data_IF_850004403402
#
_entry.id   IF_850004403402
#
_cell.length_a   1.000
_cell.length_b   1.000
_cell.length_c   1.000
_cell.angle_alpha   90.00
_cell.angle_beta   90.00
_cell.angle_gamma   90.00
#
_symmetry.space_group_name_H-M   'P 1'
#
loop_
_entity.id
_entity.type
_entity.pdbx_description
1 polymer ?
#
# COMPACT_ATOMS: atom_id res chain seq x y z
N UNK A 1 -23.16 -5.90 15.51
CA UNK A 1 -21.75 -5.71 14.47
C UNK A 1 -21.64 -4.47 14.13
N UNK A 2 -21.95 -3.47 13.72
CA UNK A 2 -21.64 -2.09 12.94
C UNK A 2 -21.37 -1.11 13.74
N UNK A 3 -21.99 -1.30 15.63
CA UNK A 3 -21.30 -0.15 16.21
C UNK A 3 -19.69 -0.06 16.95
N UNK A 4 -19.26 -1.00 17.26
CA UNK A 4 -17.87 -1.75 17.17
C UNK A 4 -16.62 -0.37 16.05
N UNK A 5 -17.45 -1.08 14.55
CA UNK A 5 -16.85 -0.93 13.57
C UNK A 5 -16.70 1.19 13.44
N UNK A 6 -17.79 1.52 13.45
CA UNK A 6 -18.05 2.39 13.77
C UNK A 6 -17.12 3.44 14.55
N UNK A 7 -17.33 2.86 15.77
CA UNK A 7 -16.51 3.75 17.01
C UNK A 7 -14.58 3.54 16.52
N UNK A 8 -14.41 2.16 16.32
CA UNK A 8 -12.89 1.88 15.67
C UNK A 8 -12.96 3.01 14.77
N UNK A 9 -13.34 3.00 13.58
CA UNK A 9 -13.48 3.93 12.15
C UNK A 9 -13.27 5.24 12.97
N UNK A 10 -14.12 5.62 13.74
CA UNK A 10 -13.78 7.02 13.95
C UNK A 10 -12.69 7.29 15.37
N UNK A 11 -12.40 6.40 15.72
CA UNK A 11 -10.73 6.26 16.55
C UNK A 11 -9.78 6.95 15.51
N UNK A 12 -9.73 6.11 14.32
CA UNK A 12 -8.32 6.09 13.39
C UNK A 12 -8.71 7.21 12.82
N UNK A 13 -9.69 7.84 12.27
CA UNK A 13 -9.68 8.76 11.10
C UNK A 13 -9.33 10.41 12.43
N UNK A 14 -9.77 9.81 14.11
CA UNK A 14 -9.25 11.68 14.32
C UNK A 14 -7.35 11.30 14.88
N UNK A 15 -6.79 10.06 14.16
CA UNK A 15 -5.47 10.32 14.30
C UNK A 15 -5.00 11.03 12.72
N UNK A 16 -5.78 11.02 11.95
CA UNK A 16 -5.15 11.76 10.87
C UNK A 16 -4.72 13.26 10.90
N UNK A 17 -4.33 14.13 9.89
CA UNK A 17 -3.93 15.31 10.14
C UNK A 17 -5.59 16.12 10.00
N UNK A 18 -5.82 17.12 10.41
CA UNK A 18 -6.96 17.66 10.71
C UNK A 18 -7.96 18.21 9.31
N UNK A 19 -7.05 18.12 8.42
CA UNK A 19 -7.73 18.57 7.13
C UNK A 19 -8.07 17.22 6.37
N UNK A 20 -7.59 15.97 7.02
CA UNK A 20 -8.40 14.41 6.33
C UNK A 20 -9.33 14.39 7.06
N UNK A 21 -9.56 14.67 8.77
CA UNK A 21 -10.67 14.38 9.49
C UNK A 21 -12.27 14.69 8.88
N UNK A 22 -12.02 15.82 8.79
CA UNK A 22 -13.71 15.73 7.93
C UNK A 22 -13.86 15.75 6.07
N UNK A 23 -12.91 15.12 5.73
CA UNK A 23 -13.52 14.49 4.51
C UNK A 23 -14.71 13.71 4.51
N UNK A 24 -15.70 14.08 4.08
CA UNK A 24 -17.18 13.31 4.33
C UNK A 24 -16.89 12.01 3.76
N UNK A 25 -17.49 11.55 5.26
CA UNK A 25 -17.44 9.83 5.24
C UNK A 25 -19.10 9.62 4.84
N UNK A 26 -19.28 8.80 4.09
CA UNK A 26 -20.82 8.39 3.51
C UNK A 26 -21.04 7.45 5.39
N UNK A 27 -22.30 8.18 5.73
CA UNK A 27 -22.60 6.95 6.93
C UNK A 27 -23.13 5.73 6.89
N UNK A 28 -23.76 5.78 5.45
CA UNK A 28 -23.70 4.38 5.00
C UNK A 28 -23.02 3.35 4.91
N UNK A 29 -22.65 2.79 6.48
CA UNK A 29 -21.54 1.20 5.82
C UNK A 29 -22.73 0.32 5.69
N UNK A 30 -22.30 0.09 4.41
CA UNK A 30 -23.09 -1.07 3.59
C UNK A 30 -22.06 -2.15 3.51
N UNK A 31 -22.98 -3.23 3.91
CA UNK A 31 -22.23 -4.53 4.12
C UNK A 31 -22.06 -4.89 2.41
N UNK A 32 -20.42 -5.40 2.33
CA UNK A 32 -19.98 -5.93 1.02
C UNK A 32 -20.78 -6.78 0.31
N UNK A 33 -21.36 -7.99 0.83
CA UNK A 33 -21.59 -9.13 0.41
C UNK A 33 -23.58 -8.27 0.15
N UNK A 34 -24.10 -7.35 -0.07
CA UNK A 34 -24.89 -6.61 -0.52
C UNK A 34 -25.15 -6.37 -2.12
N UNK A 35 -26.11 -6.38 -3.01
CA UNK A 35 -25.98 -5.87 -4.18
C UNK A 35 -25.48 -4.63 -4.34
N UNK A 36 -26.11 -3.45 -3.07
CA UNK A 36 -25.79 -1.77 -2.93
C UNK A 36 -24.33 -2.39 -2.97
N UNK A 37 -23.88 -2.91 -2.21
CA UNK A 37 -22.12 -3.09 -2.50
C UNK A 37 -21.32 -3.16 -3.72
N UNK A 38 -22.02 -3.61 -4.38
CA UNK A 38 -21.73 -3.78 -5.64
C UNK A 38 -21.64 -2.79 -7.33
N UNK A 39 -23.10 -2.14 -6.48
CA UNK A 39 -23.54 -0.66 -7.04
C UNK A 39 -22.12 0.36 -6.72
N UNK A 40 -21.53 0.54 -5.71
CA UNK A 40 -20.84 1.12 -4.99
C UNK A 40 -19.38 1.36 -5.59
N UNK A 41 -19.02 0.08 -6.00
CA UNK A 41 -17.51 -0.69 -6.21
C UNK A 41 -17.34 0.61 -7.86
N UNK A 42 -18.10 0.58 -8.41
CA UNK A 42 -18.04 1.87 -9.63
C UNK A 42 -18.40 2.97 -9.76
N UNK A 43 -18.30 3.53 -8.65
CA UNK A 43 -18.91 5.12 -8.44
C UNK A 43 -17.33 5.95 -7.82
N UNK A 44 -16.44 5.06 -7.90
CA UNK A 44 -15.18 5.98 -7.52
C UNK A 44 -15.03 7.08 -6.46
N UNK A 45 -15.95 6.86 -5.59
CA UNK A 45 -16.28 7.92 -4.48
C UNK A 45 -15.21 7.21 -3.37
N UNK A 46 -14.95 7.86 -2.50
CA UNK A 46 -14.11 7.09 -0.92
C UNK A 46 -14.84 6.39 0.03
N UNK A 47 -15.35 5.27 -0.33
CA UNK A 47 -15.77 3.96 -0.10
C UNK A 47 -15.92 4.13 1.31
N UNK A 48 -16.25 2.56 1.72
CA UNK A 48 -16.66 1.65 3.23
C UNK A 48 -15.85 2.47 4.45
N UNK A 49 -14.46 3.03 4.52
CA UNK A 49 -13.86 3.57 5.47
C UNK A 49 -13.37 4.83 5.22
N UNK A 50 -14.35 5.45 4.61
CA UNK A 50 -13.73 7.10 4.33
C UNK A 50 -12.17 7.50 4.27
N UNK A 51 -12.03 8.21 4.83
CA UNK A 51 -10.24 9.19 4.85
C UNK A 51 -9.25 7.95 4.98
N UNK A 52 -9.89 7.15 5.73
CA UNK A 52 -9.14 5.89 6.05
C UNK A 52 -8.70 4.72 4.44
N UNK A 53 -9.36 5.23 3.26
CA UNK A 53 -9.04 4.57 2.17
C UNK A 53 -7.84 5.50 1.13
N UNK A 54 -7.45 6.73 1.84
CA UNK A 54 -6.57 7.69 1.14
C UNK A 54 -5.65 6.88 1.28
N UNK A 55 -4.39 7.06 0.00
CA UNK A 55 -2.97 6.82 0.26
C UNK A 55 -2.03 7.19 0.91
N UNK A 56 -2.49 8.32 1.75
CA UNK A 56 -1.78 8.78 2.71
C UNK A 56 -2.09 8.81 4.01
N UNK A 57 -3.78 7.80 4.13
CA UNK A 57 -3.82 7.15 5.56
C UNK A 57 -2.83 6.12 5.98
N UNK A 58 -1.19 6.48 6.27
CA UNK A 58 -0.27 5.78 6.78
C UNK A 58 -0.34 5.60 7.79
N UNK A 59 -1.14 3.95 8.92
CA UNK A 59 -0.87 3.57 10.14
C UNK A 59 0.70 2.30 10.67
N UNK A 60 1.03 2.70 11.78
CA UNK A 60 2.58 1.16 11.68
C UNK A 60 1.84 1.15 13.04
N UNK A 61 2.49 -0.37 13.28
CA UNK A 61 2.66 -1.16 14.47
C UNK A 61 4.17 -1.35 15.22
N UNK A 62 4.84 -0.55 14.48
CA UNK A 62 6.29 0.02 14.78
C UNK A 62 7.11 -1.56 13.47
N UNK A 63 6.96 -2.11 13.28
CA UNK A 63 7.16 -3.22 12.47
C UNK A 63 6.79 -2.74 10.75
N UNK A 64 5.54 -2.58 10.65
CA UNK A 64 5.24 -2.40 8.62
C UNK A 64 4.26 -1.12 9.09
N UNK A 65 4.51 -0.59 7.56
CA UNK A 65 3.18 0.46 7.24
C UNK A 65 2.19 -0.18 6.58
N UNK A 66 1.22 0.60 7.46
CA UNK A 66 -0.90 -0.16 6.76
C UNK A 66 -1.21 0.93 6.32
N UNK A 67 -1.43 0.90 5.06
CA UNK A 67 -1.59 2.10 4.12
C UNK A 67 -3.14 2.17 3.53
N UNK A 68 -3.71 2.73 3.43
CA UNK A 68 -5.01 2.85 3.14
C UNK A 68 -6.06 1.42 3.70
N UNK A 69 -6.89 0.85 3.06
CA UNK A 69 -7.56 -0.36 2.64
C UNK A 69 -7.03 -1.58 3.36
N UNK A 70 -5.49 -1.27 3.66
CA UNK A 70 -4.67 -2.43 4.25
C UNK A 70 -4.60 -2.45 5.84
N UNK A 71 -5.11 -1.41 6.37
CA UNK A 71 -4.99 -1.13 7.45
C UNK A 71 -6.37 -1.50 8.04
N UNK A 72 -7.65 -1.06 7.25
CA UNK A 72 -8.49 -1.62 7.24
C UNK A 72 -9.26 -3.10 7.31
N UNK A 73 -8.25 -3.88 6.67
CA UNK A 73 -7.96 -5.51 6.95
C UNK A 73 -7.61 -5.98 7.89
N UNK A 74 -6.08 -6.16 8.24
CA UNK A 74 -5.56 -5.43 9.57
C UNK A 74 -6.13 -5.59 10.98
N UNK A 75 -7.01 -4.59 10.93
CA UNK A 75 -7.68 -3.93 12.32
C UNK A 75 -8.66 -5.43 12.39
N UNK A 76 -9.22 -5.77 11.70
CA UNK A 76 -10.66 -6.67 12.28
C UNK A 76 -9.94 -8.18 12.63
N UNK A 77 -8.62 -8.51 12.08
CA UNK A 77 -7.81 -9.58 12.85
C UNK A 77 -7.52 -9.54 14.25
N UNK A 78 -7.56 -8.88 15.09
CA UNK A 78 -6.97 -8.29 16.53
C UNK A 78 -8.15 -9.10 17.47
N UNK A 79 -9.63 -9.33 17.03
CA UNK A 79 -10.53 -10.08 18.12
C UNK A 79 -10.25 -11.45 18.33
N UNK A 80 -9.17 -11.94 17.47
CA UNK A 80 -9.14 -13.80 17.94
C UNK A 80 -7.59 -13.94 18.04
N UNK A 81 -6.61 -13.31 17.65
CA UNK A 81 -5.25 -13.97 17.48
C UNK A 81 -3.85 -12.66 18.09
N UNK A 82 -2.92 -13.63 18.22
CA UNK A 82 -1.43 -13.19 18.99
C UNK A 82 -0.38 -12.19 18.48
N UNK A 83 -0.86 -11.89 17.18
CA UNK A 83 0.57 -11.71 16.49
C UNK A 83 0.78 -10.17 16.48
N UNK A 84 -0.67 -9.26 16.59
CA UNK A 84 -0.27 -7.94 16.72
C UNK A 84 -0.53 -7.35 18.34
N UNK A 85 0.07 -7.49 19.24
CA UNK A 85 0.73 -6.74 20.62
C UNK A 85 0.50 -5.36 20.64
N UNK A 86 0.76 -4.68 19.68
CA UNK A 86 1.30 -3.61 20.14
C UNK A 86 -0.27 -2.23 19.10
N UNK A 87 -0.66 -1.26 19.82
CA UNK A 87 -1.55 -0.14 19.28
C UNK A 87 -0.87 0.09 18.06
N UNK A 88 -1.93 0.19 17.01
CA UNK A 88 -1.70 0.99 15.73
C UNK A 88 -1.24 2.55 15.93
N UNK A 89 -0.50 2.61 15.54
CA UNK A 89 -0.54 4.63 15.35
C UNK A 89 -0.46 5.07 14.23
N UNK A 90 -0.66 6.18 14.21
CA UNK A 90 -0.69 7.06 13.21
C UNK A 90 0.97 7.24 12.41
N UNK A 91 1.45 6.95 11.13
CA UNK A 91 2.87 7.42 10.94
C UNK A 91 2.82 8.89 10.22
N UNK A 92 3.10 10.12 10.33
CA UNK A 92 3.42 11.33 10.67
C UNK A 92 4.81 10.51 9.28
N UNK A 93 5.37 10.46 9.32
CA UNK A 93 6.55 10.02 8.27
C UNK A 93 6.13 8.94 7.02
N UNK A 94 5.14 8.27 7.10
CA UNK A 94 4.71 7.39 6.55
C UNK A 94 3.91 7.90 5.14
N UNK A 95 2.86 8.97 5.97
CA UNK A 95 2.01 10.26 5.42
C UNK A 95 2.98 10.95 4.63
N UNK A 96 3.47 11.40 4.92
CA UNK A 96 4.70 12.66 4.13
C UNK A 96 5.20 11.84 2.99
N UNK A 97 6.05 10.88 3.24
CA UNK A 97 6.50 9.69 1.98
C UNK A 97 4.99 9.78 1.07
N UNK A 98 4.10 9.03 1.46
CA UNK A 98 2.57 8.71 0.34
C UNK A 98 2.18 9.96 -0.27
N UNK A 99 2.16 10.98 0.55
CA UNK A 99 1.92 12.34 0.40
C UNK A 99 2.87 13.33 -0.96
N UNK A 100 4.29 12.95 -1.00
CA UNK A 100 5.12 13.20 -1.79
C UNK A 100 4.69 12.06 -2.75
N UNK A 101 4.67 10.69 -3.29
CA UNK A 101 4.28 10.13 -3.90
C UNK A 101 3.31 10.16 -4.99
N UNK A 102 1.63 10.92 -3.88
CA UNK A 102 0.76 11.27 -5.04
C UNK A 102 0.71 12.11 -5.32
N UNK A 103 1.30 13.32 -4.91
CA UNK A 103 1.82 14.89 -5.71
C UNK A 103 2.94 14.24 -6.91
N UNK A 104 3.76 13.76 -6.67
CA UNK A 104 4.61 12.88 -7.73
C UNK A 104 3.50 12.57 -9.10
N UNK A 105 3.02 11.91 -9.21
CA UNK A 105 2.03 11.42 -10.00
C UNK A 105 1.19 12.45 -10.30
N UNK A 106 1.19 13.79 -9.98
CA UNK A 106 -0.30 14.60 -10.43
C UNK A 106 -1.25 14.54 -9.95
N UNK A 107 -1.60 13.90 -8.79
CA UNK A 107 -2.96 13.49 -8.26
C UNK A 107 -3.05 14.36 -6.60
N UNK A 108 -4.36 14.60 -6.22
CA UNK A 108 -4.41 15.39 -4.80
C UNK A 108 -4.34 14.12 -3.65
N UNK A 109 -3.92 14.31 -2.50
CA UNK A 109 -3.83 13.48 -1.39
C UNK A 109 -4.96 13.34 -1.34
N UNK A 110 -5.95 14.41 -0.73
CA UNK A 110 -7.56 14.54 -0.03
C UNK A 110 -8.07 13.47 -0.84
N UNK A 111 -7.97 13.44 -2.22
CA UNK A 111 -9.11 12.27 -2.90
C UNK A 111 -8.93 10.95 -3.06
N UNK A 112 -6.89 11.06 -3.12
CA UNK A 112 -6.83 9.79 -4.45
C UNK A 112 -6.73 8.68 -2.83
N UNK A 113 -7.13 7.82 -3.50
CA UNK A 113 -7.17 6.18 -2.59
C UNK A 113 -5.89 5.15 -2.99
N UNK A 114 -5.99 4.54 -2.59
CA UNK A 114 -4.08 3.49 -1.93
C UNK A 114 -4.93 2.80 -3.16
N UNK A 115 -6.15 2.05 -3.46
CA UNK A 115 -6.45 1.09 -4.78
C UNK A 115 -6.09 2.30 -5.95
N UNK A 116 -6.09 3.60 -6.19
CA UNK A 116 -5.83 4.29 -6.92
C UNK A 116 -4.48 4.63 -7.71
N UNK A 117 -3.74 4.53 -6.71
CA UNK A 117 -1.74 4.42 -6.39
C UNK A 117 -1.53 3.02 -6.93
N UNK A 118 -2.18 2.60 -6.68
CA UNK A 118 -1.97 0.80 -7.13
C UNK A 118 -2.63 0.42 -8.98
N UNK A 119 -3.74 0.45 -8.94
CA UNK A 119 -3.79 0.43 -10.68
C UNK A 119 -3.02 2.03 -11.54
N UNK A 120 -2.07 2.80 -11.08
CA UNK A 120 -1.34 3.18 -11.86
C UNK A 120 0.00 2.28 -12.09
N UNK A 121 0.27 1.88 -11.03
CA UNK A 121 1.64 0.50 -11.02
C UNK A 121 2.69 0.98 -11.41
N UNK A 122 3.49 2.28 -10.91
CA UNK A 122 4.39 2.84 -11.37
C UNK A 122 5.52 2.06 -10.72
N UNK A 123 6.97 2.36 -10.99
CA UNK A 123 7.79 2.32 -10.59
C UNK A 123 8.67 3.56 -9.98
N UNK A 124 9.61 3.72 -8.87
CA UNK A 124 9.88 4.87 -8.43
C UNK A 124 11.39 4.89 -8.00
N UNK A 125 11.89 5.58 -7.90
CA UNK A 125 13.19 5.42 -7.45
C UNK A 125 13.63 6.37 -6.12
N UNK A 126 14.73 6.11 -4.76
CA UNK A 126 14.43 7.04 -4.08
C UNK A 126 15.90 7.78 -4.73
N UNK A 127 15.58 8.91 -4.43
CA UNK A 127 16.99 9.97 -5.15
C UNK A 127 18.05 10.17 -3.80
N UNK A 128 17.69 9.66 -2.27
CA UNK A 128 19.01 9.91 -1.66
C UNK A 128 20.02 8.77 -1.33
N UNK A 129 18.94 7.41 -1.46
CA UNK A 129 19.64 6.44 -2.09
C UNK A 129 20.88 6.87 -3.22
N UNK A 130 20.57 7.32 -4.16
CA UNK A 130 21.55 7.51 -5.77
C UNK A 130 23.48 8.26 -4.90
N UNK A 131 23.16 8.44 -3.99
CA UNK A 131 24.08 9.50 -3.59
C UNK A 131 25.55 8.51 -3.14
N UNK A 132 25.48 7.66 -2.63
CA UNK A 132 26.57 6.50 -2.24
C UNK A 132 27.74 6.30 -3.29
N UNK A 133 28.74 6.85 -2.36
CA UNK A 133 29.92 6.68 -3.63
C UNK A 133 30.50 5.34 -3.92
N UNK A 134 31.62 5.14 -5.34
CA UNK A 134 31.35 3.80 -5.81
C UNK A 134 31.78 2.59 -4.47
N UNK A 135 32.70 3.48 -3.89
CA UNK A 135 33.41 2.27 -2.30
C UNK A 135 32.18 1.85 -1.64
N UNK A 136 31.24 3.20 -1.21
CA UNK A 136 30.33 2.70 -0.46
C UNK A 136 29.14 2.12 -1.44
N UNK A 137 28.79 1.65 -2.39
CA UNK A 137 28.48 1.00 -3.48
C UNK A 137 28.72 -0.48 -3.33
N UNK A 138 29.94 -0.60 -2.93
CA UNK A 138 30.46 -2.10 -3.25
C UNK A 138 30.62 -2.49 -2.04
N UNK A 139 30.55 -1.94 -0.29
CA UNK A 139 30.46 -2.16 0.68
C UNK A 139 29.05 -2.51 1.16
N UNK A 140 27.65 -1.73 0.55
CA UNK A 140 27.17 -2.07 0.77
C UNK A 140 25.78 -2.71 0.25
N UNK A 141 24.78 -3.51 -0.37
CA UNK A 141 24.21 -3.93 -1.21
C UNK A 141 22.86 -2.98 -1.65
N UNK A 142 23.75 -1.66 -1.63
CA UNK A 142 23.10 -0.36 -1.56
C UNK A 142 21.35 -0.24 -2.31
N UNK A 143 20.33 0.08 -1.28
CA UNK A 143 19.15 0.56 -1.88
C UNK A 143 19.52 1.16 -3.26
N UNK A 144 20.04 2.19 -3.83
CA UNK A 144 20.33 2.78 -4.64
C UNK A 144 20.13 2.97 -6.14
N UNK A 145 19.90 1.33 -6.19
CA UNK A 145 19.80 0.28 -7.49
C UNK A 145 18.50 -0.13 -7.58
N UNK A 146 17.47 0.55 -6.71
CA UNK A 146 16.10 -0.36 -7.13
C UNK A 146 15.01 0.07 -7.12
N UNK A 147 14.06 -0.57 -8.26
CA UNK A 147 12.71 0.46 -8.60
C UNK A 147 11.78 -0.47 -7.47
N UNK A 148 11.35 1.00 -7.07
CA UNK A 148 10.38 0.89 -5.83
C UNK A 148 8.99 0.59 -6.66
N UNK A 149 7.79 -0.37 -6.07
CA UNK A 149 6.26 0.18 -6.22
C UNK A 149 6.00 1.34 -5.26
N UNK A 150 5.04 1.88 -5.01
CA UNK A 150 4.82 3.19 -4.30
C UNK A 150 4.57 2.76 -2.59
N UNK A 151 4.08 1.63 -2.54
CA UNK A 151 3.95 1.65 -0.97
C UNK A 151 5.34 0.80 -0.45
N UNK A 152 5.89 0.44 -1.20
CA UNK A 152 7.45 -0.12 -0.83
C UNK A 152 8.42 1.17 -0.61
N UNK A 153 8.59 2.17 -1.37
CA UNK A 153 8.54 3.72 -1.33
C UNK A 153 8.40 4.43 0.33
N UNK A 154 6.84 4.12 0.38
CA UNK A 154 6.37 4.63 1.86
C UNK A 154 7.67 3.30 2.97
N UNK A 155 7.56 2.14 2.88
CA UNK A 155 7.84 1.08 3.42
C UNK A 155 9.66 1.68 3.59
N UNK A 156 9.99 1.79 2.85
CA UNK A 156 11.94 1.90 2.53
C UNK A 156 11.49 3.65 3.21
N UNK A 157 11.04 4.54 3.04
CA UNK A 157 11.60 5.86 3.98
C UNK A 157 11.19 5.93 4.98
N UNK A 158 10.36 5.22 5.67
CA UNK A 158 9.68 4.84 7.16
C UNK A 158 11.35 4.03 7.99
N UNK A 159 11.56 3.45 6.73
CA UNK A 159 12.41 2.34 7.69
C UNK A 159 13.99 3.01 7.50
N UNK A 160 14.15 3.87 6.57
CA UNK A 160 15.74 4.36 6.61
C UNK A 160 16.11 5.28 7.65
N UNK A 161 17.11 5.74 8.08
CA UNK A 161 17.81 6.40 9.07
C UNK A 161 17.20 8.04 8.45
N UNK A 162 16.86 9.16 9.21
CA UNK A 162 16.39 10.20 9.61
C UNK A 162 17.89 11.03 9.18
N UNK A 163 18.73 10.25 9.07
CA UNK A 163 19.78 11.64 9.06
C UNK A 163 20.07 11.96 7.45
N UNK A 164 20.10 10.20 6.55
CA UNK A 164 20.58 10.63 5.20
C UNK A 164 18.56 10.63 4.36
N UNK A 165 17.73 10.18 4.83
CA UNK A 165 16.42 10.29 4.59
C UNK A 165 15.49 11.11 5.14
N UNK A 166 15.92 13.18 5.06
CA UNK A 166 15.36 13.58 6.26
C UNK A 166 14.10 13.92 5.92
N UNK A 167 14.20 14.03 4.30
CA UNK A 167 12.32 14.58 3.48
C UNK A 167 12.69 13.44 2.58
N UNK A 168 11.28 12.89 2.25
CA UNK A 168 10.93 11.76 1.41
C UNK A 168 11.15 12.81 -0.49
N UNK A 169 12.14 12.25 -0.96
CA UNK A 169 12.53 12.32 -2.58
C UNK A 169 12.96 11.10 -3.20
N UNK A 170 12.08 10.97 -4.18
CA UNK A 170 11.31 10.31 -5.01
C UNK A 170 11.48 10.71 -6.68
N UNK A 171 11.53 9.94 -7.12
CA UNK A 171 11.70 10.02 -8.78
C UNK A 171 10.36 8.78 -9.45
N UNK A 172 9.78 9.52 -10.70
CA UNK A 172 8.98 8.51 -11.48
C UNK A 172 9.72 7.37 -12.03
N UNK A 173 10.11 6.52 -12.33
CA UNK A 173 10.92 5.98 -13.61
C UNK A 173 10.05 6.26 -15.32
N UNK A 174 10.68 6.88 -15.79
CA UNK A 174 10.09 6.46 -17.46
C UNK A 174 9.38 5.64 -17.97
N UNK A 175 7.90 5.54 -18.94
CA UNK A 175 7.41 3.88 -19.01
C UNK A 175 8.36 3.34 -19.92
N UNK A 176 9.29 3.41 -20.96
CA UNK A 176 10.44 2.77 -21.56
C UNK A 176 11.18 1.73 -20.20
N UNK A 177 11.85 2.60 -19.24
CA UNK A 177 12.32 2.22 -18.17
C UNK A 177 11.41 1.31 -17.20
N UNK A 178 10.35 1.33 -17.15
CA UNK A 178 9.37 1.31 -15.93
C UNK A 178 9.16 -0.35 -16.93
N UNK A 179 8.60 -0.57 -18.25
CA UNK A 179 8.51 -1.60 -18.68
C UNK A 179 9.55 -2.47 -18.67
N UNK A 180 10.61 -2.40 -19.19
CA UNK A 180 11.98 -2.98 -18.49
C UNK A 180 12.05 -3.61 -17.48
N UNK A 181 12.05 -2.85 -16.12
CA UNK A 181 12.26 -3.01 -14.98
C UNK A 181 11.15 -3.65 -14.60
N UNK A 182 10.06 -3.72 -15.44
CA UNK A 182 8.49 -4.89 -15.28
C UNK A 182 8.26 -6.20 -15.68
N UNK A 183 9.45 -6.23 -16.70
CA UNK A 183 10.16 -7.63 -17.91
C UNK A 183 10.88 -8.69 -16.67
N UNK A 184 11.66 -7.98 -15.64
CA UNK A 184 12.37 -8.46 -14.95
C UNK A 184 12.02 -8.67 -13.21
N UNK A 185 10.83 -8.45 -12.82
CA UNK A 185 9.93 -8.47 -11.93
C UNK A 185 9.69 -10.32 -11.55
N UNK A 186 10.61 -10.61 -10.51
CA UNK A 186 10.01 -11.83 -10.38
C UNK A 186 8.84 -12.04 -9.69
N UNK A 187 7.85 -12.95 -10.11
CA UNK A 187 6.57 -13.69 -9.68
C UNK A 187 6.44 -12.87 -7.89
N UNK A 188 4.91 -12.50 -7.77
CA UNK A 188 4.60 -11.93 -6.54
C UNK A 188 4.49 -12.84 -5.39
N UNK A 189 5.68 -12.89 -4.37
CA UNK A 189 5.65 -13.91 -3.48
C UNK A 189 4.72 -13.96 -2.61
N UNK A 190 3.70 -13.06 -2.50
CA UNK A 190 2.71 -13.31 -1.71
C UNK A 190 1.96 -14.42 -2.66
N UNK A 191 1.45 -14.80 -3.81
CA UNK A 191 0.63 -15.40 -4.65
C UNK A 191 0.86 -16.76 -4.32
N UNK A 192 2.19 -17.26 -3.43
CA UNK A 192 2.55 -18.61 -2.87
C UNK A 192 2.37 -18.65 -1.81
N UNK A 193 1.97 -17.42 -0.71
CA UNK A 193 2.01 -17.61 0.47
C UNK A 193 0.29 -17.61 1.25
N UNK A 194 0.53 -18.69 2.39
CA UNK A 194 -0.66 -18.73 3.37
C UNK A 194 -1.04 -17.81 3.75
N UNK A 195 -1.05 -16.62 3.46
CA UNK A 195 -2.02 -15.39 3.73
C UNK A 195 -2.54 -14.33 3.86
N UNK A 196 -3.47 -14.74 2.63
CA UNK A 196 -4.73 -14.54 2.13
C UNK A 196 -5.92 -14.81 2.58
N UNK A 197 -6.92 -13.91 3.08
CA UNK A 197 -8.46 -13.59 3.80
C UNK A 197 -9.28 -13.54 2.63
N UNK A 198 -10.98 -13.64 3.12
CA UNK A 198 -12.11 -13.18 2.59
C UNK A 198 -11.98 -11.87 3.28
N UNK A 199 -12.46 -10.41 2.24
CA UNK A 199 -12.61 -9.69 2.76
C UNK A 199 -14.30 -9.31 3.78
N UNK A 200 -14.98 -10.78 2.94
CA UNK A 200 -16.59 -10.29 2.96
C UNK A 200 -17.01 -11.59 4.19
N UNK A 201 -16.04 -12.27 4.78
CA UNK A 201 -16.37 -12.95 5.87
C UNK A 201 -16.21 -11.87 6.90
N UNK A 202 -17.42 -12.32 7.65
CA UNK A 202 -17.06 -11.93 9.59
C UNK A 202 -16.37 -12.31 10.40
N UNK A 203 -16.34 -13.54 10.09
CA UNK A 203 -15.31 -14.48 10.68
C UNK A 203 -13.75 -14.45 10.32
N UNK A 204 -12.79 -14.71 10.86
CA UNK A 204 -11.50 -14.22 10.40
C UNK A 204 -11.01 -16.12 10.10
N UNK A 205 -11.17 -16.39 9.03
CA UNK A 205 -11.46 -17.59 8.43
C UNK A 205 -9.36 -18.16 8.20
N UNK A 206 -8.90 -18.99 9.06
CA UNK A 206 -7.52 -19.55 8.90
C UNK A 206 -7.17 -18.63 7.42
N UNK A 207 -5.49 -18.18 7.61
CA UNK A 207 -4.88 -17.92 6.92
C UNK A 207 -4.24 -18.63 5.63
N UNK A 208 -5.20 -18.62 4.32
CA UNK A 208 -4.98 -19.11 2.92
C UNK A 208 -4.08 -18.94 2.10
N UNK A 209 -3.97 -19.48 1.41
CA UNK A 209 -3.10 -19.53 0.11
C UNK A 209 -4.64 -18.85 -1.02
N UNK A 210 -3.48 -17.91 -2.29
CA UNK A 210 -5.07 -17.06 -3.01
C UNK A 210 -6.02 -17.70 -3.65
N UNK A 211 -5.43 -19.11 -3.95
CA UNK A 211 -6.90 -19.62 -4.87
C UNK A 211 -7.16 -20.23 -3.92
N UNK A 212 -7.05 -21.03 -2.93
CA UNK A 212 -8.47 -21.21 -1.77
C UNK A 212 -9.35 -20.36 -1.62
N UNK A 213 -8.63 -18.68 -1.14
CA UNK A 213 -9.72 -17.85 -0.70
C UNK A 213 -10.31 -17.03 -2.14
N UNK A 214 -10.25 -17.62 -3.25
CA UNK A 214 -10.74 -17.29 -4.73
C UNK A 214 -12.08 -17.85 -4.56
N UNK A 215 -11.82 -19.27 -4.51
CA UNK A 215 -12.44 -20.51 -4.95
C UNK A 215 -13.61 -20.09 -3.47
N UNK A 216 -13.51 -19.83 -2.34
CA UNK A 216 -14.44 -19.37 -1.58
C UNK A 216 -15.13 -18.65 -1.78
N UNK A 217 -14.55 -17.10 -2.46
CA UNK A 217 -15.22 -16.36 -2.00
C UNK A 217 -16.10 -16.48 -3.92
N UNK A 218 -15.75 -17.27 -4.92
CA UNK A 218 -16.15 -18.14 -6.02
C UNK A 218 -17.95 -18.52 -5.16
N UNK A 219 -17.46 -19.80 -4.25
CA UNK A 219 -18.41 -20.67 -3.79
C UNK A 219 -19.18 -19.95 -2.90
N UNK A 220 -18.97 -19.44 -2.27
CA UNK A 220 -19.80 -18.92 -1.07
C UNK A 220 -20.26 -17.82 -1.15
N UNK A 221 -20.03 -16.63 -2.13
CA UNK A 221 -20.27 -15.31 -1.73
C UNK A 221 -20.83 -15.35 -3.77
N UNK A 222 -20.46 -15.99 -4.48
CA UNK A 222 -20.79 -15.68 -5.97
C UNK A 222 -20.29 -14.67 -6.58
N UNK A 223 -18.77 -14.60 -6.32
CA UNK A 223 -18.28 -13.24 -7.16
C UNK A 223 -17.22 -14.23 -7.96
N UNK A 224 -17.57 -13.89 -9.38
CA UNK A 224 -16.82 -14.86 -10.45
C UNK A 224 -15.41 -14.50 -10.50
N UNK A 225 -15.36 -12.94 -10.57
CA UNK A 225 -13.83 -12.48 -10.31
C UNK A 225 -13.24 -11.51 -9.55
N UNK A 226 -12.89 -11.83 -8.22
CA UNK A 226 -12.87 -11.63 -7.00
C UNK A 226 -11.49 -10.77 -6.97
N UNK A 227 -11.60 -9.42 -6.93
CA UNK A 227 -10.35 -8.33 -6.83
C UNK A 227 -9.72 -8.26 -5.56
N UNK A 228 -8.17 -8.35 -5.54
CA UNK A 228 -7.51 -8.24 -4.94
C UNK A 228 -7.82 -6.65 -4.44
N UNK A 229 -7.42 -6.68 -2.91
CA UNK A 229 -7.72 -5.33 -1.89
C UNK A 229 -9.28 -5.74 -1.43
N UNK A 230 -9.79 -5.63 -2.64
CA UNK A 230 -11.47 -5.48 -2.56
C UNK A 230 -12.00 -6.62 -2.06
N UNK A 231 -11.78 -7.97 -2.56
CA UNK A 231 -12.99 -9.43 -1.93
C UNK A 231 -12.03 -10.59 -1.27
N UNK A 232 -10.46 -10.07 -2.05
CA UNK A 232 -9.41 -11.27 -1.09
C UNK A 232 -8.09 -9.80 -0.69
N UNK A 233 -7.66 -10.69 0.46
CA UNK A 233 -6.60 -9.35 1.05
C UNK A 233 -6.07 -10.32 1.52
N UNK A 234 -4.26 -9.83 0.84
CA UNK A 234 -3.40 -10.59 1.66
C UNK A 234 -2.59 -9.66 2.68
N UNK A 235 -2.35 -10.37 3.80
CA UNK A 235 -2.15 -9.94 5.09
C UNK A 235 -0.75 -9.78 5.01
N UNK A 236 0.09 -8.44 5.30
CA UNK A 236 1.48 -8.55 4.76
C UNK A 236 1.99 -8.72 5.81
N UNK A 237 3.70 -9.40 5.68
CA UNK A 237 4.64 -9.31 6.59
C UNK A 237 5.93 -8.46 6.61
N UNK A 238 6.91 -8.19 7.27
CA UNK A 238 8.17 -8.15 6.51
C UNK A 238 8.88 -8.67 5.75
N UNK A 239 9.02 -7.86 4.34
CA UNK A 239 9.82 -8.29 3.35
C UNK A 239 9.11 -8.67 2.41
N UNK A 240 7.43 -9.00 2.61
CA UNK A 240 6.60 -9.61 1.47
C UNK A 240 5.85 -8.66 0.60
N UNK A 241 5.67 -7.44 0.93
CA UNK A 241 5.31 -6.57 -0.18
C UNK A 241 5.99 -6.52 -1.28
N UNK A 242 5.17 -6.62 -2.53
CA UNK A 242 5.51 -6.69 -3.54
C UNK A 242 7.53 -6.06 -3.97
N UNK A 243 7.69 -7.80 -4.84
CA UNK A 243 9.51 -7.86 -4.48
C UNK A 243 9.98 -6.40 -5.05
N UNK A 244 11.44 -6.28 -4.89
CA UNK A 244 12.63 -5.28 -4.71
C UNK A 244 12.74 -5.59 -5.91
N UNK A 245 13.37 -4.72 -7.02
CA UNK A 245 13.90 -5.41 -8.22
C UNK A 245 15.11 -4.36 -8.33
N UNK A 246 16.04 -4.75 -8.24
CA UNK A 246 17.33 -3.97 -8.91
C UNK A 246 17.09 -3.20 -10.13
N UNK A 247 16.78 -2.34 -10.34
CA UNK A 247 17.43 -1.13 -11.19
C UNK A 247 18.81 -1.07 -11.02
N UNK A 248 19.41 -1.29 -12.38
CA UNK A 248 20.72 -1.11 -12.68
C UNK A 248 20.36 0.25 -13.64
N UNK A 249 20.78 1.30 -13.37
CA UNK A 249 20.91 2.39 -14.93
C UNK A 249 21.68 1.63 -15.94
N UNK A 250 20.84 1.50 -16.85
CA UNK A 250 21.34 1.92 -18.83
C UNK A 250 22.44 2.47 -18.33
N UNK A 251 23.98 2.08 -18.25
CA UNK A 251 25.23 3.23 -18.57
C UNK A 251 24.80 4.36 -18.95
N UNK A 252 25.52 6.05 -18.29
CA UNK A 252 25.07 6.88 -18.41
C UNK A 252 24.69 7.13 -19.69
N UNK A 253 23.58 7.80 -20.58
CA UNK A 253 23.53 8.13 -21.56
C UNK A 253 24.35 9.60 -21.68
N UNK A 254 25.52 9.54 -22.19
CA UNK A 254 26.55 10.58 -22.99
C UNK A 254 25.67 11.72 -23.32
N UNK A 255 25.07 12.19 -22.91
CA UNK A 255 24.21 13.05 -23.61
C UNK A 255 25.04 14.56 -23.62
N UNK A 256 26.13 14.20 -25.20
CA UNK A 256 27.02 14.90 -25.50
C UNK A 256 26.09 16.32 -25.68
N UNK A 257 26.63 17.33 -24.42
CA UNK A 257 26.39 18.54 -24.78
C UNK A 257 27.07 19.32 -25.87
N UNK A 258 26.12 18.85 -27.44
CA UNK A 258 26.95 19.87 -28.43
C UNK A 258 26.74 21.03 -27.91
N UNK A 259 27.92 21.77 -27.99
CA UNK A 259 27.67 23.46 -27.86
C UNK A 259 28.54 23.77 -28.89
#
# INVERSE_FOLDING_TARGET
MMHWFKQRRTRFIKMLPPDFQSLQISDSVVRISTPAAAARRTDGKVGFAGALQLAVAVFTDGALAYIGRDFCNVWKMRTTDFLVTKDFLFSQRGFDAAANLVALVGRASTTTTAADMDRLDLRFVCDDCGGATESERRASKSQAEYAFGWRKCVDHYMLSNRIDHSTPSFSVLPPDITADVKSREPEDPSLMHQRWQCNHCSALPELEDRATVAEHILTVHNITAPADDEDLFYLPSPGTRRPLIAYQPVEPFDVALER
#
